data_IF_807725108247
#
_entry.id   IF_807725108247
#
_cell.length_a   1.000
_cell.length_b   1.000
_cell.length_c   1.000
_cell.angle_alpha   90.00
_cell.angle_beta   90.00
_cell.angle_gamma   90.00
#
_symmetry.space_group_name_H-M   'P 1'
#
loop_
_entity.id
_entity.type
_entity.pdbx_description
1 polymer ?
#
# COMPACT_ATOMS: atom_id res chain seq x y z
N UNK A 1 11.98 -43.71 -6.65
CA UNK A 1 11.14 -42.94 -6.64
C UNK A 1 9.96 -42.77 -7.57
N UNK A 2 9.16 -43.34 -7.91
CA UNK A 2 8.13 -42.78 -8.53
C UNK A 2 7.40 -41.54 -8.95
N UNK A 3 7.62 -40.81 -9.35
CA UNK A 3 7.01 -39.02 -9.78
C UNK A 3 5.56 -39.84 -10.19
N UNK A 4 4.53 -40.13 -9.21
CA UNK A 4 3.05 -40.40 -9.57
C UNK A 4 2.80 -39.01 -10.61
N UNK A 5 2.15 -39.00 -12.00
CA UNK A 5 1.91 -37.88 -12.70
C UNK A 5 0.35 -37.30 -12.01
N UNK A 6 0.95 -36.23 -11.76
CA UNK A 6 -0.03 -35.13 -11.10
C UNK A 6 -1.76 -35.34 -12.35
N UNK A 7 -2.47 -35.92 -11.65
CA UNK A 7 -3.56 -34.98 -12.38
C UNK A 7 -3.69 -34.08 -13.23
N UNK A 8 -4.17 -34.19 -14.51
CA UNK A 8 -3.80 -33.09 -15.42
C UNK A 8 -4.77 -32.13 -14.80
N UNK A 9 -4.71 -30.48 -14.34
CA UNK A 9 -6.05 -29.57 -14.28
C UNK A 9 -6.69 -29.97 -15.47
N UNK A 10 -7.94 -29.81 -15.63
CA UNK A 10 -8.69 -29.47 -17.03
C UNK A 10 -8.34 -27.65 -16.99
N UNK A 11 -8.40 -27.79 -17.73
CA UNK A 11 -8.24 -26.21 -18.34
C UNK A 11 -9.11 -25.37 -17.20
N UNK A 12 -8.40 -24.24 -16.49
CA UNK A 12 -9.04 -23.86 -15.78
C UNK A 12 -9.68 -22.34 -16.80
N UNK A 13 -11.25 -22.46 -16.08
CA UNK A 13 -11.51 -21.12 -16.76
C UNK A 13 -11.23 -19.81 -15.69
N UNK A 14 -10.31 -19.71 -14.63
CA UNK A 14 -9.78 -18.61 -14.52
C UNK A 14 -8.62 -18.04 -15.30
N UNK A 15 -8.43 -16.74 -15.52
CA UNK A 15 -7.50 -16.63 -15.90
C UNK A 15 -6.44 -16.06 -15.40
N UNK A 16 -5.09 -16.75 -15.48
CA UNK A 16 -3.88 -16.85 -14.43
C UNK A 16 -2.92 -16.30 -15.33
N UNK A 17 -2.19 -15.35 -14.80
CA UNK A 17 -0.84 -14.26 -15.38
C UNK A 17 0.33 -14.85 -15.23
N UNK A 18 0.31 -16.35 -15.52
CA UNK A 18 1.50 -16.89 -15.24
C UNK A 18 1.69 -18.58 -15.48
N UNK A 19 2.02 -19.63 -16.06
CA UNK A 19 1.92 -20.85 -16.61
C UNK A 19 2.22 -21.38 -15.21
N UNK A 20 2.73 -21.01 -14.17
CA UNK A 20 3.07 -22.06 -13.11
C UNK A 20 1.96 -22.27 -12.54
N UNK A 21 1.71 -24.07 -11.79
CA UNK A 21 0.94 -24.55 -11.49
C UNK A 21 0.89 -24.36 -9.87
N UNK A 22 -0.19 -24.23 -9.24
CA UNK A 22 0.07 -23.79 -7.94
C UNK A 22 -1.02 -25.05 -7.65
N UNK A 23 -0.49 -25.61 -5.90
CA UNK A 23 -1.29 -26.17 -5.18
C UNK A 23 -3.04 -25.51 -4.94
N UNK A 24 -3.71 -26.54 -5.44
CA UNK A 24 -5.41 -26.77 -5.14
C UNK A 24 -5.13 -26.32 -3.65
N UNK A 25 -5.90 -24.84 -3.10
CA UNK A 25 -6.04 -24.76 -1.62
C UNK A 25 -6.99 -25.57 -0.72
N UNK A 26 -7.54 -26.03 0.29
CA UNK A 26 -8.59 -27.37 0.70
C UNK A 26 -8.81 -26.31 1.67
N UNK A 27 -7.92 -26.04 2.98
CA UNK A 27 -7.76 -25.65 4.06
C UNK A 27 -6.66 -24.50 4.73
N UNK A 28 -7.12 -24.12 5.89
CA UNK A 28 -5.85 -23.48 6.41
C UNK A 28 -6.29 -22.87 8.42
N UNK A 29 -5.41 -22.96 8.65
CA UNK A 29 -5.33 -22.58 10.42
C UNK A 29 -3.98 -22.35 10.87
N UNK A 30 -4.35 -20.72 11.46
CA UNK A 30 -3.32 -21.05 12.13
C UNK A 30 -2.44 -20.30 11.53
N UNK A 31 -0.97 -20.73 10.97
CA UNK A 31 0.02 -19.92 10.39
C UNK A 31 -0.14 -21.01 8.99
N UNK A 32 -0.47 -22.28 9.02
CA UNK A 32 -0.82 -23.17 8.37
C UNK A 32 -1.75 -23.22 7.14
N UNK A 33 -1.42 -23.76 5.78
CA UNK A 33 -2.27 -24.18 4.94
C UNK A 33 -2.28 -25.39 4.04
N UNK A 34 -3.33 -26.51 3.72
CA UNK A 34 -3.48 -27.41 3.55
C UNK A 34 -3.75 -27.61 2.02
N UNK A 35 -3.54 -28.35 1.07
CA UNK A 35 -4.13 -28.28 -0.60
C UNK A 35 -4.70 -29.74 -0.22
N UNK A 36 -5.52 -29.99 -1.49
CA UNK A 36 -6.53 -31.07 -1.46
C UNK A 36 -5.86 -32.36 -1.39
N UNK A 37 -4.23 -32.66 -1.88
CA UNK A 37 -3.62 -33.75 -1.37
C UNK A 37 -3.23 -33.45 -0.14
N UNK A 38 -3.78 -33.14 0.60
CA UNK A 38 -3.56 -32.90 2.48
C UNK A 38 -2.12 -32.24 2.52
N UNK A 39 -0.75 -31.88 1.64
CA UNK A 39 0.37 -31.22 2.49
C UNK A 39 0.03 -30.43 2.62
N UNK A 40 0.92 -29.84 3.92
CA UNK A 40 0.81 -28.68 4.45
C UNK A 40 2.22 -27.89 3.97
N UNK A 41 1.54 -26.33 4.26
CA UNK A 41 2.64 -25.47 4.00
C UNK A 41 2.31 -24.58 5.05
N UNK A 42 3.47 -23.29 5.82
CA UNK A 42 3.75 -22.48 6.48
C UNK A 42 3.68 -21.31 5.47
N UNK A 43 2.53 -20.50 5.75
CA UNK A 43 2.44 -19.20 5.46
C UNK A 43 3.32 -17.79 5.77
N UNK A 44 4.44 -18.11 5.46
CA UNK A 44 5.39 -17.56 6.30
C UNK A 44 5.45 -15.80 5.39
N UNK A 45 4.43 -15.34 4.57
CA UNK A 45 4.15 -14.26 3.66
C UNK A 45 2.99 -13.92 4.00
N UNK A 46 1.91 -14.37 4.81
CA UNK A 46 0.03 -14.32 5.19
C UNK A 46 -0.48 -13.40 3.58
N UNK A 47 -0.15 -14.13 2.65
CA UNK A 47 -0.77 -14.09 1.23
C UNK A 47 0.40 -12.34 0.91
N UNK A 48 -0.44 -11.24 0.92
CA UNK A 48 0.20 -9.72 0.38
C UNK A 48 0.57 -9.20 1.77
N UNK A 49 0.88 -10.06 3.02
CA UNK A 49 0.65 -9.87 4.07
C UNK A 49 -0.38 -9.06 4.77
N UNK A 50 -2.02 -9.47 4.66
CA UNK A 50 -2.58 -9.34 4.78
C UNK A 50 -3.56 -10.37 5.91
N UNK A 51 -3.04 -11.36 6.37
CA UNK A 51 -3.43 -12.59 7.02
C UNK A 51 -2.61 -12.45 8.48
N UNK A 52 -2.61 -11.36 8.92
CA UNK A 52 -1.25 -11.47 10.06
C UNK A 52 -1.68 -11.68 11.44
N UNK A 53 -3.25 -12.14 11.69
CA UNK A 53 -3.55 -12.51 12.76
C UNK A 53 -3.57 -14.31 12.39
N UNK A 54 -3.80 -14.59 11.19
CA UNK A 54 -3.59 -15.94 11.15
C UNK A 54 -4.56 -16.62 10.43
N UNK A 55 -4.74 -17.54 9.90
CA UNK A 55 -5.85 -18.00 9.27
C UNK A 55 -7.21 -18.45 10.37
N UNK A 56 -8.43 -18.95 10.33
CA UNK A 56 -9.68 -18.97 10.49
C UNK A 56 -8.98 -19.23 12.07
N UNK A 57 -8.83 -17.92 12.55
CA UNK A 57 -9.42 -17.01 13.63
C UNK A 57 -10.87 -17.12 14.35
N UNK A 58 -11.23 -18.02 15.25
CA UNK A 58 -12.57 -18.51 15.43
C UNK A 58 -12.72 -17.24 16.17
N UNK A 59 -12.69 -16.62 16.91
CA UNK A 59 -13.33 -15.24 17.13
C UNK A 59 -14.13 -14.41 16.20
N UNK A 60 -12.91 -14.28 15.12
CA UNK A 60 -12.90 -13.80 13.59
C UNK A 60 -14.50 -14.40 13.11
N UNK A 61 -14.29 -15.84 12.62
CA UNK A 61 -15.43 -16.22 12.43
C UNK A 61 -16.59 -16.27 12.95
N UNK A 62 -16.67 -16.35 14.33
CA UNK A 62 -17.76 -16.50 15.15
C UNK A 62 -18.10 -14.91 14.98
N UNK A 63 -17.72 -14.06 14.45
CA UNK A 63 -17.81 -12.43 14.58
C UNK A 63 -19.18 -12.35 13.29
N UNK A 64 -18.17 -12.95 12.45
CA UNK A 64 -18.37 -12.53 10.80
C UNK A 64 -20.21 -13.61 10.54
N UNK A 65 -19.94 -14.85 10.70
CA UNK A 65 -21.14 -15.41 11.55
C UNK A 65 -22.45 -14.87 11.95
N UNK A 66 -22.24 -14.44 13.03
CA UNK A 66 -23.48 -13.51 13.66
C UNK A 66 -23.76 -12.17 12.99
N UNK A 67 -22.49 -11.45 12.19
CA UNK A 67 -23.17 -10.06 11.63
C UNK A 67 -23.57 -10.67 10.36
N UNK A 68 -23.82 -11.91 9.44
CA UNK A 68 -24.18 -12.40 8.47
C UNK A 68 -25.76 -12.48 8.74
N UNK A 69 -26.21 -13.20 10.13
CA UNK A 69 -27.40 -13.42 10.26
C UNK A 69 -28.04 -12.12 10.60
N UNK A 70 -27.66 -11.45 10.56
CA UNK A 70 -28.49 -9.48 10.89
C UNK A 70 -28.93 -9.22 9.04
N UNK A 71 -27.37 -9.21 8.25
CA UNK A 71 -27.44 -8.62 7.37
C UNK A 71 -26.04 -8.80 6.49
N UNK A 72 -26.18 -9.22 4.93
CA UNK A 72 -24.78 -9.16 4.25
C UNK A 72 -24.60 -7.56 3.71
N UNK A 73 -25.96 -7.03 3.57
CA UNK A 73 -25.47 -5.86 2.86
C UNK A 73 -26.30 -4.54 3.27
N UNK A 74 -25.88 -3.46 3.21
CA UNK A 74 -26.67 -2.11 3.57
C UNK A 74 -26.13 -1.27 2.80
N UNK A 75 -26.92 -0.15 2.04
CA UNK A 75 -26.54 0.87 1.12
C UNK A 75 -26.11 2.13 2.09
N UNK A 76 -24.97 2.28 2.37
CA UNK A 76 -24.33 3.73 3.08
C UNK A 76 -25.04 5.02 2.92
N UNK A 77 -25.62 4.93 1.81
CA UNK A 77 -26.45 6.65 1.28
C UNK A 77 -27.72 6.26 1.98
N UNK A 78 -28.24 4.89 2.64
CA UNK A 78 -29.66 4.77 3.46
C UNK A 78 -29.92 4.34 4.29
N UNK A 79 -28.48 3.87 4.84
CA UNK A 79 -28.30 3.12 6.33
C UNK A 79 -27.05 3.22 6.56
N UNK A 80 -26.84 3.56 7.89
CA UNK A 80 -25.41 3.51 8.55
C UNK A 80 -25.55 1.92 9.18
N UNK A 81 -23.89 1.64 9.63
CA UNK A 81 -23.40 0.30 9.88
C UNK A 81 -23.26 0.34 11.25
N UNK A 82 -23.55 -0.32 12.17
CA UNK A 82 -22.67 -0.32 13.38
C UNK A 82 -21.81 -1.11 13.69
N UNK A 83 -21.45 -1.81 12.80
CA UNK A 83 -19.79 -2.59 12.72
C UNK A 83 -18.63 -1.80 12.04
N UNK A 84 -19.07 -0.41 11.05
CA UNK A 84 -18.30 1.15 10.60
C UNK A 84 -18.11 1.78 11.14
N UNK A 85 -18.97 1.99 12.00
CA UNK A 85 -18.43 2.87 12.79
C UNK A 85 -18.10 2.31 13.86
N UNK A 86 -17.96 1.47 14.77
CA UNK A 86 -17.15 1.24 15.86
C UNK A 86 -15.80 1.06 15.26
N UNK A 87 -15.61 0.45 14.13
CA UNK A 87 -14.03 0.63 13.16
C UNK A 87 -13.92 1.37 13.32
N UNK A 88 -14.32 2.59 12.69
CA UNK A 88 -13.58 3.87 12.25
C UNK A 88 -13.72 4.80 13.79
N UNK A 89 -14.25 4.75 14.49
CA UNK A 89 -13.99 4.85 16.02
C UNK A 89 -12.58 4.22 16.67
N UNK A 90 -12.39 3.24 16.49
CA UNK A 90 -11.32 2.17 16.54
C UNK A 90 -10.31 2.84 15.03
N UNK A 91 -10.25 3.22 15.07
CA UNK A 91 -9.12 3.43 13.95
C UNK A 91 -8.45 4.86 14.12
N UNK A 92 -9.70 5.82 14.14
CA UNK A 92 -9.08 7.36 14.72
C UNK A 92 -9.17 7.24 15.95
N UNK A 93 -9.37 6.58 17.43
CA UNK A 93 -8.37 6.24 18.36
C UNK A 93 -6.68 5.80 18.68
N UNK A 94 -6.64 5.56 17.44
CA UNK A 94 -5.29 5.17 16.71
C UNK A 94 -4.19 5.99 16.37
N UNK A 95 -4.81 6.63 15.71
CA UNK A 95 -4.54 7.59 14.37
C UNK A 95 -3.86 8.40 15.51
N UNK A 96 -2.76 9.40 14.34
CA UNK A 96 -1.93 10.29 14.78
C UNK A 96 -3.24 11.72 15.25
N UNK A 97 -3.02 12.79 16.13
CA UNK A 97 -3.80 13.96 16.17
C UNK A 97 -4.28 14.68 14.33
N UNK A 98 -5.55 14.77 14.46
CA UNK A 98 -5.82 15.58 13.32
C UNK A 98 -7.19 14.34 12.33
N UNK A 99 -6.30 12.96 12.43
CA UNK A 99 -7.17 12.03 11.44
C UNK A 99 -8.06 11.66 12.50
N UNK A 100 -9.61 12.18 12.33
CA UNK A 100 -10.76 12.21 12.93
C UNK A 100 -11.73 11.81 11.95
N UNK A 101 -11.51 10.97 10.28
CA UNK A 101 -12.51 10.25 9.34
C UNK A 101 -11.74 9.43 9.03
N UNK A 102 -12.71 8.51 8.36
CA UNK A 102 -12.56 7.44 7.99
C UNK A 102 -13.11 6.83 6.73
N UNK A 103 -12.46 6.53 5.94
CA UNK A 103 -13.68 6.27 4.23
C UNK A 103 -13.08 5.02 3.81
N UNK A 104 -13.96 3.92 4.43
CA UNK A 104 -13.96 2.73 3.73
C UNK A 104 -14.16 2.49 2.32
N UNK A 105 -12.82 1.54 1.64
CA UNK A 105 -13.15 1.39 0.10
C UNK A 105 -12.62 -0.67 0.18
N UNK A 106 -12.69 -1.03 -1.24
CA UNK A 106 -12.39 -2.42 -1.39
C UNK A 106 -11.23 -2.84 -1.16
N UNK A 107 -10.64 -1.67 -1.94
CA UNK A 107 -9.03 -2.20 -1.53
C UNK A 107 -8.08 -1.09 -1.57
N UNK A 108 -6.55 -1.77 -1.49
CA UNK A 108 -5.57 -0.25 -1.26
C UNK A 108 -5.36 0.51 -1.79
N UNK A 109 -5.59 -0.23 -3.32
CA UNK A 109 -5.75 0.89 -4.91
C UNK A 109 -6.98 1.87 -4.83
N UNK A 110 -7.70 1.28 -4.36
CA UNK A 110 -9.02 2.79 -4.23
C UNK A 110 -8.75 3.49 -3.48
N UNK A 111 -7.94 3.47 -1.78
CA UNK A 111 -7.71 4.16 -0.97
C UNK A 111 -6.70 4.86 -1.34
N UNK A 112 -5.79 4.83 -1.70
CA UNK A 112 -4.86 5.40 -2.60
C UNK A 112 -5.40 6.63 -3.94
N UNK A 113 -6.45 5.82 -4.78
CA UNK A 113 -6.96 6.87 -5.66
C UNK A 113 -7.89 7.62 -4.80
N UNK A 114 -8.52 7.39 -3.35
CA UNK A 114 -9.26 8.18 -2.74
C UNK A 114 -8.70 9.50 -1.96
N UNK A 115 -7.34 9.11 -1.65
CA UNK A 115 -6.57 9.74 -1.38
C UNK A 115 -6.12 11.19 -2.52
N UNK A 116 -5.69 10.71 -3.20
CA UNK A 116 -5.31 11.98 -4.24
C UNK A 116 -6.36 12.71 -4.72
N UNK A 117 -7.62 11.92 -4.80
CA UNK A 117 -9.16 12.67 -5.40
C UNK A 117 -9.19 13.36 -3.97
N UNK A 118 -9.41 13.19 -2.56
CA UNK A 118 -9.26 14.31 -1.76
C UNK A 118 -8.42 15.19 -1.15
N UNK A 119 -7.00 14.99 -1.37
CA UNK A 119 -6.22 15.94 -1.41
C UNK A 119 -6.27 17.16 -2.71
N UNK A 120 -6.87 15.92 -3.95
CA UNK A 120 -6.82 17.58 -5.51
C UNK A 120 -8.48 17.92 -4.80
N UNK A 121 -9.65 18.05 -4.59
CA UNK A 121 -10.51 18.55 -3.75
C UNK A 121 -10.36 19.68 -2.92
N UNK A 122 -9.00 19.17 -1.87
CA UNK A 122 -9.13 20.25 -1.10
C UNK A 122 -8.46 21.47 -1.46
N UNK A 123 -7.43 21.06 -2.35
CA UNK A 123 -6.19 22.09 -2.94
C UNK A 123 -7.45 22.88 -3.85
N UNK A 124 -8.47 22.71 -4.35
CA UNK A 124 -9.55 23.49 -5.40
C UNK A 124 -10.17 23.85 -4.77
N UNK A 125 -10.99 23.62 -3.36
CA UNK A 125 -11.58 24.54 -2.26
C UNK A 125 -10.83 25.62 -1.21
N UNK A 126 -9.29 25.41 -1.15
CA UNK A 126 -8.77 26.29 -0.68
C UNK A 126 -8.49 26.97 -2.17
N UNK A 127 -8.89 27.11 -2.99
CA UNK A 127 -8.17 28.06 -3.97
C UNK A 127 -6.35 27.87 -4.25
N UNK A 128 -5.97 26.65 -4.23
CA UNK A 128 -4.59 26.06 -4.81
C UNK A 128 -4.76 25.41 -5.75
N UNK A 129 -5.34 26.07 -7.58
CA UNK A 129 -5.59 25.42 -8.13
C UNK A 129 -4.69 24.68 -9.17
N UNK A 130 -3.43 24.79 -8.93
CA UNK A 130 -2.65 24.51 -9.57
C UNK A 130 -1.53 23.19 -8.80
N UNK A 131 -2.35 22.62 -7.50
CA UNK A 131 -1.67 21.59 -6.99
C UNK A 131 -2.35 20.02 -7.64
N UNK A 132 -1.43 19.74 -8.46
CA UNK A 132 -2.02 18.74 -8.72
C UNK A 132 -1.26 17.11 -9.02
N UNK A 133 0.30 17.72 -8.83
CA UNK A 133 1.45 16.47 -9.19
C UNK A 133 1.43 15.83 -7.70
N UNK A 134 1.41 14.71 -7.28
CA UNK A 134 2.02 13.58 -6.11
C UNK A 134 3.38 12.93 -6.65
N UNK A 135 4.22 13.37 -5.55
CA UNK A 135 5.68 12.55 -5.61
C UNK A 135 5.94 11.37 -4.93
N UNK A 136 6.39 10.71 -5.24
CA UNK A 136 6.56 9.47 -4.57
C UNK A 136 8.12 8.66 -5.00
N UNK A 137 8.43 7.50 -4.09
CA UNK A 137 9.81 6.82 -3.98
C UNK A 137 9.59 5.86 -4.68
N UNK A 138 10.83 5.65 -5.72
CA UNK A 138 11.49 4.71 -6.71
C UNK A 138 12.23 3.69 -5.81
N UNK A 139 12.60 2.63 -5.71
CA UNK A 139 11.25 2.02 -5.51
C UNK A 139 10.18 2.33 -4.78
N UNK A 140 9.02 1.67 -5.32
CA UNK A 140 7.81 1.71 -4.46
C UNK A 140 7.24 1.00 -4.95
N UNK A 141 5.68 0.55 -3.93
CA UNK A 141 4.25 0.08 -4.17
C UNK A 141 3.03 1.03 -3.66
N UNK A 142 2.33 1.48 -4.65
CA UNK A 142 0.63 2.21 -4.19
C UNK A 142 -0.36 2.02 -4.67
N UNK A 143 -0.50 0.89 -5.54
CA UNK A 143 -1.45 0.15 -6.29
C UNK A 143 -1.29 0.24 -7.24
N UNK A 144 -2.36 -0.49 -7.98
CA UNK A 144 -2.69 -1.05 -9.79
C UNK A 144 -3.79 -0.55 -10.68
N UNK A 145 -4.15 0.26 -9.44
CA UNK A 145 -5.48 1.74 -11.00
C UNK A 145 -4.48 2.86 -11.27
N UNK A 146 -4.68 3.12 -12.60
CA UNK A 146 -4.06 4.02 -13.22
C UNK A 146 -3.39 5.12 -12.06
N UNK A 147 -4.18 5.95 -11.47
CA UNK A 147 -4.05 6.98 -10.41
C UNK A 147 -3.01 6.34 -10.03
N UNK A 148 -3.15 5.21 -8.78
CA UNK A 148 -2.45 4.30 -7.97
C UNK A 148 -0.92 4.33 -8.66
N UNK A 149 -1.17 3.66 -10.11
CA UNK A 149 0.12 2.53 -10.72
C UNK A 149 1.19 3.93 -10.76
N UNK A 150 0.37 5.10 -11.34
CA UNK A 150 1.44 6.41 -11.60
C UNK A 150 2.15 6.88 -10.77
N UNK A 151 1.85 6.51 -9.52
CA UNK A 151 2.69 6.88 -8.29
C UNK A 151 3.67 5.72 -7.82
N UNK A 152 3.10 4.55 -8.27
CA UNK A 152 4.07 3.88 -7.99
C UNK A 152 5.42 3.64 -8.81
N UNK A 153 6.12 3.26 -7.68
CA UNK A 153 7.69 3.25 -8.53
C UNK A 153 8.08 1.80 -8.46
N UNK A 154 7.55 1.02 -9.41
CA UNK A 154 7.85 -0.44 -9.54
C UNK A 154 7.80 -1.11 -11.30
N UNK A 155 8.56 -0.49 -11.60
CA UNK A 155 9.07 -0.31 -13.41
C UNK A 155 8.24 -1.90 -13.92
N UNK A 156 8.21 -3.20 -13.68
CA UNK A 156 7.71 -3.72 -13.70
C UNK A 156 6.41 -4.35 -14.04
N UNK A 157 5.58 -3.60 -13.02
CA UNK A 157 4.29 -3.37 -13.15
C UNK A 157 3.81 -1.95 -13.76
N UNK A 158 4.34 -0.92 -14.21
CA UNK A 158 4.12 0.05 -14.54
C UNK A 158 4.55 0.18 -16.40
N UNK A 159 5.44 0.06 -16.94
CA UNK A 159 5.86 0.07 -17.80
C UNK A 159 4.89 -0.25 -19.31
N UNK A 160 4.44 -1.55 -18.68
CA UNK A 160 3.17 -2.07 -19.96
C UNK A 160 2.28 -0.79 -20.39
N UNK A 161 2.33 0.13 -18.81
CA UNK A 161 0.60 1.01 -19.31
C UNK A 161 1.30 2.48 -19.10
N UNK A 162 2.31 3.13 -19.33
CA UNK A 162 2.72 4.00 -19.11
C UNK A 162 2.18 4.90 -20.27
N UNK A 163 2.23 5.00 -21.55
CA UNK A 163 1.85 5.75 -22.40
C UNK A 163 0.02 5.82 -21.63
N UNK A 164 -0.77 5.07 -20.95
CA UNK A 164 -2.07 5.06 -20.54
C UNK A 164 -1.93 6.66 -19.21
N UNK A 165 -0.95 6.59 -18.64
CA UNK A 165 -1.30 7.19 -17.54
C UNK A 165 -0.17 8.86 -17.42
N UNK A 166 -0.52 9.17 -16.54
CA UNK A 166 0.04 10.59 -16.77
C UNK A 166 1.55 10.68 -15.60
N UNK A 167 2.54 10.25 -16.24
CA UNK A 167 3.75 10.54 -15.49
C UNK A 167 3.74 11.46 -14.31
N UNK A 168 4.04 10.78 -12.97
CA UNK A 168 4.34 11.70 -11.65
C UNK A 168 5.61 11.52 -11.22
N UNK A 169 6.37 12.57 -10.61
CA UNK A 169 7.67 12.75 -10.27
C UNK A 169 7.86 11.72 -9.20
N UNK A 170 9.24 11.06 -9.28
CA UNK A 170 9.72 10.15 -8.11
C UNK A 170 11.10 10.80 -7.37
N UNK A 171 11.03 10.30 -6.38
CA UNK A 171 12.63 10.46 -5.87
C UNK A 171 13.29 8.95 -5.39
N UNK A 172 14.75 8.86 -5.30
CA UNK A 172 14.91 7.61 -5.03
C UNK A 172 14.43 7.15 -3.49
N UNK A 173 14.07 5.91 -3.09
CA UNK A 173 13.47 5.41 -2.01
C UNK A 173 14.99 5.04 -0.70
N UNK A 174 14.67 5.63 0.39
CA UNK A 174 15.90 5.63 1.34
C UNK A 174 16.51 4.80 1.63
N UNK A 175 16.73 3.87 0.94
CA UNK A 175 17.63 2.21 0.92
C UNK A 175 19.35 2.46 1.78
N UNK A 176 19.34 3.05 2.43
CA UNK A 176 20.01 3.18 3.30
C UNK A 176 21.05 1.67 3.89
N UNK A 177 20.42 0.62 4.00
CA UNK A 177 21.19 -0.89 4.51
C UNK A 177 21.85 -1.01 3.16
N UNK A 178 21.44 -0.83 1.62
CA UNK A 178 21.41 -1.17 0.99
C UNK A 178 23.11 -0.74 0.19
N UNK A 179 22.74 0.92 0.66
CA UNK A 179 23.80 1.85 -0.33
C UNK A 179 25.06 2.18 0.81
N UNK A 180 25.17 1.46 2.30
CA UNK A 180 26.15 1.48 3.14
C UNK A 180 27.91 1.23 2.80
N UNK A 181 27.79 0.36 1.72
CA UNK A 181 28.97 -0.07 1.03
C UNK A 181 29.39 1.19 0.27
N UNK A 182 28.38 1.70 -0.24
CA UNK A 182 28.74 3.57 -1.74
C UNK A 182 28.87 4.34 -0.66
N UNK A 183 28.01 4.53 0.57
CA UNK A 183 28.20 5.58 1.74
C UNK A 183 29.10 5.23 3.55
N UNK A 184 30.36 4.23 3.08
CA UNK A 184 31.16 3.64 3.99
C UNK A 184 30.79 4.76 5.57
N UNK A 185 31.10 5.95 4.90
CA UNK A 185 31.64 6.97 5.94
C UNK A 185 30.32 7.81 6.56
N UNK A 186 28.94 7.92 6.20
CA UNK A 186 27.78 8.30 5.91
C UNK A 186 27.36 6.99 7.20
N UNK A 187 26.43 7.43 8.31
CA UNK A 187 25.74 6.49 8.80
C UNK A 187 23.87 6.79 8.64
N UNK A 188 23.15 5.88 8.72
CA UNK A 188 21.55 6.12 8.92
C UNK A 188 21.00 7.84 8.71
N UNK A 189 21.61 8.34 9.81
CA UNK A 189 20.87 9.25 9.98
C UNK A 189 21.34 10.18 8.98
N UNK A 190 22.42 10.45 8.77
CA UNK A 190 22.88 11.16 7.46
C UNK A 190 22.27 10.51 6.41
N UNK A 191 22.40 9.51 5.58
CA UNK A 191 21.96 9.17 4.36
C UNK A 191 20.30 9.53 4.43
N UNK A 192 19.57 9.13 5.61
CA UNK A 192 18.51 10.04 5.62
C UNK A 192 18.20 11.09 5.57
N UNK A 193 18.83 12.22 6.42
CA UNK A 193 18.85 13.87 5.36
C UNK A 193 19.49 13.81 3.99
N UNK A 194 20.09 13.05 3.55
CA UNK A 194 20.51 13.13 2.15
C UNK A 194 19.10 13.02 0.98
N UNK A 195 18.53 11.70 1.40
CA UNK A 195 16.86 11.34 1.01
C UNK A 195 16.20 12.30 0.90
N UNK A 196 16.17 12.85 2.19
CA UNK A 196 15.39 14.29 2.46
C UNK A 196 15.46 15.47 1.75
N UNK A 197 16.98 15.72 1.56
CA UNK A 197 16.84 16.92 0.47
C UNK A 197 16.43 16.49 -1.27
N UNK A 198 16.55 15.06 -1.37
CA UNK A 198 16.33 15.12 -2.81
C UNK A 198 14.62 15.19 -2.41
N UNK A 199 13.82 15.00 -1.86
CA UNK A 199 12.15 15.40 -1.67
C UNK A 199 12.43 17.44 -2.04
N UNK A 200 12.96 18.21 -1.31
CA UNK A 200 13.43 19.20 -1.61
C UNK A 200 13.56 19.30 -3.14
N UNK A 201 14.59 19.21 -3.28
CA UNK A 201 14.91 19.27 -4.73
C UNK A 201 14.07 19.11 -5.63
N UNK A 202 13.18 18.28 -5.39
CA UNK A 202 11.95 17.54 -6.57
C UNK A 202 11.01 18.19 -6.59
N UNK A 203 10.74 19.00 -5.25
CA UNK A 203 9.29 20.13 -5.21
C UNK A 203 10.15 21.21 -6.00
N UNK A 204 11.13 21.86 -5.53
CA UNK A 204 11.46 22.80 -6.44
C UNK A 204 11.27 22.73 -7.94
N UNK A 205 12.02 21.84 -8.22
CA UNK A 205 11.88 21.31 -9.82
C UNK A 205 10.85 20.90 -10.56
N UNK A 206 9.49 20.80 -9.96
CA UNK A 206 8.63 20.85 -10.10
C UNK A 206 7.60 21.82 -10.32
N UNK A 207 8.17 22.95 -9.48
CA UNK A 207 7.33 24.41 -9.23
C UNK A 207 6.37 24.08 -7.66
N UNK A 208 6.87 24.41 -6.39
CA UNK A 208 5.96 23.83 -5.04
C UNK A 208 4.50 24.09 -5.41
N UNK A 209 4.17 25.16 -5.92
CA UNK A 209 2.62 25.58 -6.09
C UNK A 209 1.92 24.64 -6.82
N UNK A 210 3.04 23.38 -7.72
CA UNK A 210 1.90 22.40 -8.40
C UNK A 210 1.75 21.10 -7.62
N UNK A 211 2.74 21.14 -6.86
CA UNK A 211 2.86 19.83 -6.00
C UNK A 211 1.78 19.67 -4.74
N UNK A 212 1.20 18.74 -5.02
CA UNK A 212 0.11 18.50 -3.99
C UNK A 212 0.28 17.78 -2.85
N UNK A 213 1.33 16.56 -3.09
CA UNK A 213 1.24 15.84 -2.18
C UNK A 213 2.79 14.84 -1.97
N UNK A 214 3.07 14.34 -1.48
CA UNK A 214 4.20 13.52 -1.14
C UNK A 214 3.18 12.15 -0.45
N UNK A 215 3.82 10.90 -1.08
CA UNK A 215 3.19 9.35 -0.95
C UNK A 215 4.35 8.32 -0.73
N UNK A 216 4.59 8.01 0.51
CA UNK A 216 5.44 7.10 0.53
C UNK A 216 5.15 5.73 1.44
N UNK A 217 6.02 4.89 1.56
CA UNK A 217 5.71 3.62 2.64
C UNK A 217 6.68 3.47 4.20
N UNK A 218 6.26 4.12 5.26
CA UNK A 218 6.65 4.04 6.29
C UNK A 218 7.47 2.39 6.27
N UNK A 219 7.31 1.93 6.30
CA UNK A 219 7.65 0.11 5.75
C UNK A 219 7.45 -0.43 4.85
N UNK A 220 8.24 -0.26 3.83
CA UNK A 220 7.76 -0.97 2.22
C UNK A 220 7.59 -2.65 2.03
N UNK A 221 6.43 -2.72 1.52
CA UNK A 221 6.25 -4.35 0.40
C UNK A 221 7.19 -4.98 0.16
N UNK A 222 6.76 -5.46 -0.51
CA UNK A 222 7.71 -6.70 -1.74
C UNK A 222 8.15 -5.92 -2.67
N UNK A 223 8.24 -4.60 -3.42
CA UNK A 223 8.67 -3.96 -4.19
C UNK A 223 10.17 -3.68 -3.70
N UNK A 224 9.98 -3.31 -2.27
CA UNK A 224 11.14 -2.75 -1.65
C UNK A 224 12.06 -3.41 -0.31
N UNK A 225 11.25 -4.89 -0.38
CA UNK A 225 12.13 -5.81 0.40
C UNK A 225 11.24 -5.57 2.11
N UNK A 226 10.70 -5.21 2.39
CA UNK A 226 10.45 -4.34 4.06
C UNK A 226 11.03 -3.33 4.37
N UNK A 227 11.86 -1.82 3.27
CA UNK A 227 12.51 -1.09 3.88
C UNK A 227 11.79 -0.20 4.22
N UNK A 228 13.06 -0.29 5.32
CA UNK A 228 12.30 1.36 6.97
C UNK A 228 12.94 2.27 6.38
N UNK A 229 12.42 3.56 6.58
CA UNK A 229 12.98 4.55 6.27
C UNK A 229 13.76 4.87 7.13
N UNK A 230 14.66 6.04 7.72
CA UNK A 230 15.57 6.22 9.06
C UNK A 230 14.49 7.63 9.51
N UNK A 231 14.42 7.62 10.93
CA UNK A 231 13.45 8.47 11.66
C UNK A 231 14.16 9.81 10.88
N UNK A 232 14.98 10.28 10.50
CA UNK A 232 15.65 11.74 10.44
C UNK A 232 15.27 11.93 9.18
N UNK A 233 15.30 10.80 7.86
CA UNK A 233 14.13 10.96 6.46
C UNK A 233 12.69 11.77 6.96
N UNK A 234 12.35 11.05 7.87
CA UNK A 234 10.66 11.39 8.23
C UNK A 234 10.72 12.89 9.17
N UNK A 235 11.39 13.20 10.15
CA UNK A 235 11.50 13.97 10.51
C UNK A 235 11.94 15.77 9.38
N UNK A 236 12.67 15.33 8.52
CA UNK A 236 12.61 16.62 7.78
C UNK A 236 11.62 16.87 7.06
N UNK A 237 11.50 15.89 5.89
CA UNK A 237 10.06 16.53 5.30
C UNK A 237 9.11 16.77 5.69
N UNK A 238 8.84 16.43 7.38
CA UNK A 238 7.88 17.10 8.36
C UNK A 238 8.14 17.88 8.37
N UNK A 239 9.14 19.21 8.71
CA UNK A 239 9.69 20.42 8.38
C UNK A 239 10.01 20.89 7.04
N UNK A 240 10.06 20.22 5.79
CA UNK A 240 10.23 20.85 4.96
C UNK A 240 8.43 21.50 4.36
N UNK A 241 7.65 19.87 4.20
CA UNK A 241 6.32 20.34 4.37
C UNK A 241 5.77 21.48 5.06
N UNK A 242 5.97 21.39 5.91
CA UNK A 242 5.75 23.33 6.96
C UNK A 242 6.38 24.63 6.11
N UNK A 243 7.90 24.86 6.23
CA UNK A 243 8.48 25.39 5.67
C UNK A 243 7.85 26.04 4.28
N UNK A 244 7.39 24.69 3.42
CA UNK A 244 6.94 25.16 1.87
C UNK A 244 5.58 24.97 1.55
N UNK A 245 4.51 25.08 2.88
CA UNK A 245 3.39 25.49 2.95
C UNK A 245 2.63 24.18 2.18
N UNK A 246 3.36 22.91 2.70
CA UNK A 246 2.31 21.77 2.29
C UNK A 246 2.08 21.06 3.52
N UNK A 247 0.58 21.23 4.03
CA UNK A 247 -0.29 20.62 4.37
C UNK A 247 -0.66 18.57 4.14
#
# INVERSE_FOLDING_TARGET
MSHEARPAIKSSALFYQSELHRPLFSRSKGIYLWDINGKRYIDGSSGAMVSNIGHSNPRVLAAMASQMEKGTFAYRLHFENEPAEKLAEELVARSPAGLEKVFFVSGGSEAVESCIKLGRQWALATGQIDRHKVISCFPSYHGCTFGALSITGYTPLSEPFDAMMRAMPKIPAPRCYLEREIYAEENDDTLGLRYAENLREEILKQGAESVLAFVYEPVGGASTGALVAPSTFIGVFKKSAENLAFY
#
